data_IF_666534094132
#
_entry.id   IF_666534094132
#
_cell.length_a   1.000
_cell.length_b   1.000
_cell.length_c   1.000
_cell.angle_alpha   90.00
_cell.angle_beta   90.00
_cell.angle_gamma   90.00
#
_symmetry.space_group_name_H-M   'P 1'
#
loop_
_entity.id
_entity.type
_entity.pdbx_description
1 polymer ?
#
# COMPACT_ATOMS: atom_id res chain seq x y z
N UNK A 1 0.73 31.98 23.28
CA UNK A 1 0.09 31.39 22.53
C UNK A 1 0.73 30.22 21.93
N UNK A 2 0.02 28.96 21.95
CA UNK A 2 0.84 27.71 21.51
C UNK A 2 0.27 27.63 19.96
N UNK A 3 1.06 27.15 19.26
CA UNK A 3 0.46 26.91 17.19
C UNK A 3 -0.38 25.45 18.10
N UNK A 4 -1.12 25.35 16.67
CA UNK A 4 -2.24 24.16 16.99
C UNK A 4 -1.35 22.68 16.36
N UNK A 5 -1.43 22.14 17.72
CA UNK A 5 -0.38 20.42 16.86
C UNK A 5 -0.80 20.20 15.51
N UNK A 6 -0.12 20.25 14.42
CA UNK A 6 -0.51 19.26 13.67
C UNK A 6 -1.22 18.59 13.25
N UNK A 7 -2.25 18.74 12.28
CA UNK A 7 -2.81 17.60 12.32
C UNK A 7 -2.62 16.20 11.63
N UNK A 8 -2.86 15.42 13.10
CA UNK A 8 -2.67 13.94 13.27
C UNK A 8 -2.78 14.00 11.34
N UNK A 9 -1.91 13.04 10.79
CA UNK A 9 -2.72 12.69 9.10
C UNK A 9 -3.23 11.20 9.86
N UNK A 10 -5.44 11.25 9.67
CA UNK A 10 -5.85 10.31 10.27
C UNK A 10 -5.28 9.38 9.14
N UNK A 11 -5.13 8.40 10.06
CA UNK A 11 -3.97 7.24 9.43
C UNK A 11 -4.54 6.84 8.53
N UNK A 12 -5.97 6.67 7.62
CA UNK A 12 -5.82 5.98 6.58
C UNK A 12 -6.32 4.43 6.21
N UNK A 13 -5.61 4.31 6.85
CA UNK A 13 -5.36 2.38 7.24
C UNK A 13 -5.88 2.16 7.91
N UNK A 14 -6.85 0.77 7.67
CA UNK A 14 -8.05 0.78 8.74
C UNK A 14 -7.39 -0.21 9.53
N UNK A 15 -7.88 -0.36 11.03
CA UNK A 15 -7.80 -0.78 12.12
C UNK A 15 -7.28 -2.24 12.33
N UNK A 16 -7.72 -2.63 11.48
CA UNK A 16 -6.45 -4.70 11.04
C UNK A 16 -5.69 -4.50 10.45
N UNK A 17 -5.05 -2.98 10.13
CA UNK A 17 -4.36 -2.89 8.75
C UNK A 17 -4.54 -3.33 7.52
N UNK A 18 -2.98 -2.91 6.46
CA UNK A 18 -3.08 -3.34 5.49
C UNK A 18 -1.83 -3.51 5.01
N UNK A 19 -2.06 -4.63 3.81
CA UNK A 19 -0.87 -5.27 3.33
C UNK A 19 -0.27 -4.45 2.15
N UNK A 20 0.86 -4.25 2.16
CA UNK A 20 1.79 -3.73 1.23
C UNK A 20 2.30 -4.82 -0.10
N UNK A 21 2.07 -4.99 -1.22
CA UNK A 21 2.45 -6.09 -1.78
C UNK A 21 3.54 -6.21 -2.82
N UNK A 22 4.46 -6.65 -3.83
CA UNK A 22 5.02 -6.39 -4.72
C UNK A 22 3.75 -5.83 -5.90
N UNK A 23 4.73 -5.00 -6.47
CA UNK A 23 4.25 -4.73 -7.85
C UNK A 23 3.99 -5.14 -8.79
N UNK A 24 4.62 -6.82 -8.78
CA UNK A 24 4.77 -7.81 -10.18
C UNK A 24 3.47 -9.21 -9.25
N UNK A 25 3.25 -8.69 -7.86
CA UNK A 25 2.24 -10.40 -7.54
C UNK A 25 1.46 -10.88 -8.71
N UNK A 26 1.21 -12.14 -8.43
CA UNK A 26 0.30 -13.24 -9.52
C UNK A 26 -1.12 -12.89 -8.65
N UNK A 27 -1.31 -12.63 -7.47
CA UNK A 27 -2.45 -12.55 -6.94
C UNK A 27 -2.77 -11.48 -5.97
N UNK A 28 -3.50 -11.96 -4.88
CA UNK A 28 -3.90 -10.83 -3.92
C UNK A 28 -3.54 -11.31 -2.78
N UNK A 29 -2.49 -12.10 -2.10
CA UNK A 29 -1.97 -12.54 -0.81
C UNK A 29 -1.15 -13.42 -0.51
N UNK A 30 -0.44 -14.33 -1.60
CA UNK A 30 0.47 -15.18 -1.32
C UNK A 30 1.36 -14.53 -0.50
N UNK A 31 1.83 -15.59 0.27
CA UNK A 31 3.07 -14.94 1.73
C UNK A 31 4.19 -14.47 0.73
N UNK A 32 4.57 -15.33 -0.23
CA UNK A 32 5.62 -14.44 -1.38
C UNK A 32 5.52 -13.06 -2.25
N UNK A 33 4.18 -12.67 -2.27
CA UNK A 33 3.65 -11.75 -2.43
C UNK A 33 3.43 -9.99 -1.64
N UNK A 34 3.33 -10.59 -0.37
CA UNK A 34 3.43 -9.62 0.79
C UNK A 34 4.66 -9.12 1.22
N UNK A 35 4.74 -8.06 1.30
CA UNK A 35 6.48 -7.43 1.73
C UNK A 35 6.10 -7.07 3.14
N UNK A 36 4.87 -6.17 3.13
CA UNK A 36 4.43 -5.81 5.22
C UNK A 36 3.30 -5.80 5.29
N UNK A 37 2.83 -5.38 6.35
CA UNK A 37 1.39 -5.13 6.97
C UNK A 37 1.74 -4.13 7.94
N UNK A 38 1.70 -2.52 6.76
CA UNK A 38 0.68 -1.15 7.74
C UNK A 38 -0.38 -1.40 8.53
N UNK A 39 0.07 -0.63 10.02
CA UNK A 39 -1.02 -0.72 10.98
C UNK A 39 -0.98 0.52 11.63
N UNK A 40 -2.41 1.10 11.68
CA UNK A 40 -2.70 2.41 11.80
C UNK A 40 -1.85 2.68 13.38
N UNK A 41 -1.60 4.03 13.21
CA UNK A 41 -0.56 4.89 14.22
C UNK A 41 0.67 4.46 14.69
N UNK A 42 1.08 3.68 13.82
CA UNK A 42 2.22 2.95 14.00
C UNK A 42 3.18 3.27 12.02
N UNK A 43 2.33 2.72 11.13
CA UNK A 43 2.86 2.86 9.65
C UNK A 43 2.47 4.13 8.86
N UNK A 44 1.26 4.74 9.80
CA UNK A 44 0.55 5.64 9.07
C UNK A 44 1.75 6.82 8.03
N UNK A 45 2.79 6.70 8.11
CA UNK A 45 3.95 7.64 7.15
C UNK A 45 4.97 6.95 6.65
N UNK A 46 4.75 5.86 6.21
CA UNK A 46 5.16 5.11 5.46
C UNK A 46 4.98 5.12 3.97
N UNK A 47 5.78 5.29 3.44
CA UNK A 47 6.48 6.07 1.91
C UNK A 47 6.78 5.09 1.08
N UNK A 48 7.89 4.20 2.01
CA UNK A 48 9.07 3.02 1.40
C UNK A 48 9.00 1.91 2.03
N UNK A 49 9.13 0.60 1.51
CA UNK A 49 9.45 -0.73 2.10
C UNK A 49 10.32 -1.30 1.24
N UNK A 50 11.58 -1.71 1.80
CA UNK A 50 12.19 -2.38 1.52
C UNK A 50 11.79 -3.36 0.32
N UNK A 51 12.18 -3.67 -1.21
CA UNK A 51 12.18 -4.20 -2.32
C UNK A 51 13.67 -4.81 -2.82
N UNK A 52 12.58 -5.78 -4.18
CA UNK A 52 13.92 -5.91 -4.89
C UNK A 52 14.52 -4.55 -6.14
N UNK A 53 13.72 -3.73 -6.50
CA UNK A 53 14.61 -3.08 -7.31
C UNK A 53 14.28 -1.24 -6.49
N UNK A 54 13.33 -0.92 -6.48
CA UNK A 54 12.70 0.40 -5.83
C UNK A 54 11.86 -0.06 -4.50
N UNK A 55 12.36 0.99 -3.38
CA UNK A 55 11.82 0.60 -1.88
C UNK A 55 10.49 1.80 -2.18
N UNK A 56 10.18 2.56 -2.88
CA UNK A 56 9.44 3.66 -2.89
C UNK A 56 7.88 3.30 -2.82
N UNK A 57 6.98 3.02 -1.94
CA UNK A 57 5.68 2.28 -2.85
C UNK A 57 4.67 3.28 -3.67
N UNK A 58 4.10 2.51 -4.43
CA UNK A 58 3.44 3.16 -5.34
C UNK A 58 1.80 3.21 -5.65
N UNK A 59 1.42 4.07 -5.67
CA UNK A 59 -0.31 4.13 -5.22
C UNK A 59 -0.99 3.57 -6.83
N UNK A 60 -1.53 2.30 -6.34
CA UNK A 60 -2.61 2.02 -7.51
C UNK A 60 -3.62 1.78 -7.31
N UNK A 61 -4.74 2.44 -8.26
CA UNK A 61 -6.10 2.36 -7.75
C UNK A 61 -7.18 1.04 -8.79
N UNK A 62 -8.04 1.05 -8.15
CA UNK A 62 -9.35 0.51 -8.69
C UNK A 62 -10.65 0.51 -8.73
N UNK A 63 -11.48 0.22 -10.13
CA UNK A 63 -12.67 0.91 -10.49
C UNK A 63 -13.51 0.36 -9.12
N UNK A 64 -14.79 0.31 -9.18
CA UNK A 64 -15.52 -0.03 -7.95
C UNK A 64 -15.67 -1.65 -8.18
N UNK A 65 -15.71 -1.29 -10.05
CA UNK A 65 -15.85 -3.13 -10.17
C UNK A 65 -14.63 -3.95 -10.59
N UNK A 66 -13.19 -3.54 -9.46
CA UNK A 66 -12.14 -3.70 -9.16
C UNK A 66 -10.79 -3.86 -10.24
N UNK A 67 -11.63 -3.34 -11.62
CA UNK A 67 -10.36 -2.75 -12.74
C UNK A 67 -9.33 -2.41 -12.75
N UNK A 68 -8.22 -2.59 -12.89
CA UNK A 68 -7.04 -2.23 -12.18
C UNK A 68 -6.66 -0.92 -13.33
N UNK A 69 -6.19 0.11 -12.46
CA UNK A 69 -5.53 1.96 -12.85
C UNK A 69 -4.73 1.81 -12.36
N UNK A 70 -3.17 1.74 -13.21
CA UNK A 70 -1.81 2.55 -12.41
C UNK A 70 -2.03 3.95 -13.29
N UNK A 71 -2.80 4.32 -14.00
CA UNK A 71 -2.80 5.34 -14.90
C UNK A 71 -4.56 5.45 -14.90
N UNK A 72 -4.79 6.88 -14.72
CA UNK A 72 -5.70 7.86 -14.53
C UNK A 72 -5.92 9.21 -15.81
N UNK A 73 -6.79 8.67 -17.08
CA UNK A 73 -7.08 9.73 -18.05
C UNK A 73 -5.19 9.99 -18.46
N UNK A 74 -4.61 9.47 -18.88
CA UNK A 74 -2.85 9.42 -19.29
C UNK A 74 -1.76 9.94 -18.52
N UNK A 75 -2.14 10.30 -17.06
CA UNK A 75 -1.22 9.66 -16.03
C UNK A 75 -1.23 9.48 -15.01
N UNK A 76 -0.24 8.82 -14.67
CA UNK A 76 0.26 7.21 -13.48
C UNK A 76 -0.35 8.13 -12.09
N UNK A 77 -0.90 7.47 -11.27
CA UNK A 77 -1.04 7.81 -9.90
C UNK A 77 -0.29 8.48 -9.13
N UNK A 78 1.11 8.13 -9.17
CA UNK A 78 2.30 8.58 -8.43
C UNK A 78 3.19 8.97 -9.43
N UNK A 79 3.12 8.99 -10.45
CA UNK A 79 3.97 9.60 -11.21
C UNK A 79 4.62 8.20 -12.43
N UNK A 80 5.35 8.38 -13.20
CA UNK A 80 6.40 7.54 -13.92
C UNK A 80 7.48 7.40 -13.58
N UNK A 81 7.67 6.25 -13.14
CA UNK A 81 8.89 5.52 -12.48
C UNK A 81 10.06 5.77 -13.56
N UNK A 82 9.89 5.24 -14.76
CA UNK A 82 10.63 5.25 -15.55
C UNK A 82 10.99 6.96 -16.58
N UNK A 83 10.44 7.69 -16.11
CA UNK A 83 11.03 9.07 -16.56
C UNK A 83 12.27 9.67 -15.60
N UNK A 84 12.16 9.35 -14.56
CA UNK A 84 12.82 9.69 -13.40
C UNK A 84 13.82 8.70 -12.54
N UNK A 85 14.51 7.66 -12.98
CA UNK A 85 15.63 6.98 -12.65
C UNK A 85 14.60 5.83 -10.98
N UNK A 86 13.41 5.76 -11.36
CA UNK A 86 12.52 5.05 -10.10
C UNK A 86 11.86 6.40 -9.30
N UNK A 87 12.25 7.54 -9.81
CA UNK A 87 11.53 8.82 -8.73
C UNK A 87 10.09 8.38 -8.69
N UNK A 88 9.22 8.67 -7.94
CA UNK A 88 7.48 8.41 -7.62
C UNK A 88 7.33 9.57 -7.04
N UNK A 89 6.31 9.98 -7.21
CA UNK A 89 5.57 10.60 -5.63
C UNK A 89 5.51 9.89 -4.19
N UNK A 90 6.03 10.51 -3.33
CA UNK A 90 6.13 9.71 -2.04
C UNK A 90 4.48 9.72 -1.93
N UNK A 91 3.56 9.06 -1.79
CA UNK A 91 2.55 9.09 -0.83
C UNK A 91 2.44 8.25 0.04
N UNK A 92 1.87 8.29 1.16
CA UNK A 92 1.38 7.51 2.69
C UNK A 92 -0.03 7.02 1.91
N UNK A 93 0.12 5.79 2.90
CA UNK A 93 -1.24 5.27 2.51
C UNK A 93 -2.69 6.26 2.49
N UNK A 94 -2.55 7.08 3.14
CA UNK A 94 -3.99 7.67 3.39
C UNK A 94 -3.69 8.85 2.17
N UNK A 95 -2.91 9.16 1.65
CA UNK A 95 -2.89 10.53 0.73
C UNK A 95 -2.77 9.51 -0.60
N UNK A 96 -2.31 8.06 -0.79
CA UNK A 96 -2.73 6.95 -1.89
C UNK A 96 -3.91 7.20 -1.95
N UNK A 97 -4.73 6.58 -1.19
CA UNK A 97 -6.36 6.39 -0.77
C UNK A 97 -7.43 7.71 -1.39
N UNK A 98 -6.59 8.84 -0.62
CA UNK A 98 -7.51 10.35 -1.10
C UNK A 98 -7.21 10.20 -2.41
N UNK A 99 -6.15 9.88 -3.11
CA UNK A 99 -6.02 10.12 -4.53
C UNK A 99 -6.79 9.62 -5.36
N UNK A 100 -6.50 8.43 -4.66
CA UNK A 100 -7.60 7.15 -5.87
C UNK A 100 -9.28 7.38 -5.68
N UNK A 101 -9.32 8.01 -4.85
CA UNK A 101 -10.67 8.23 -4.58
C UNK A 101 -11.16 9.96 -4.84
N UNK A 102 -10.47 10.56 -5.09
CA UNK A 102 -10.49 12.06 -5.74
C UNK A 102 -10.76 11.78 -7.17
N UNK A 103 -10.08 10.47 -8.16
CA UNK A 103 -10.38 10.24 -9.11
C UNK A 103 -11.35 9.23 -9.11
N UNK A 104 -12.39 9.40 -8.02
CA UNK A 104 -13.13 7.97 -7.73
C UNK A 104 -13.26 7.07 -8.28
N UNK A 105 -12.15 6.43 -8.05
CA UNK A 105 -11.46 4.90 -8.12
C UNK A 105 -11.58 5.01 -6.29
N UNK A 106 -10.74 3.41 -5.82
CA UNK A 106 -10.30 3.43 -4.86
C UNK A 106 -9.16 2.19 -4.64
N UNK A 107 -8.30 2.14 -3.57
CA UNK A 107 -7.13 1.43 -3.36
C UNK A 107 -7.27 -0.11 -3.72
N UNK A 108 -6.32 -0.60 -4.76
CA UNK A 108 -7.61 -2.23 -5.16
C UNK A 108 -6.73 -2.96 -3.89
N UNK A 109 -7.61 -4.53 -4.13
CA UNK A 109 -7.35 -5.25 -3.55
C UNK A 109 -6.56 -6.42 -4.23
N UNK A 110 -5.84 -6.06 -4.57
CA UNK A 110 -4.38 -7.02 -5.19
C UNK A 110 -3.48 -6.39 -6.18
N UNK A 111 -2.19 -6.71 -6.58
CA UNK A 111 -0.99 -5.91 -7.56
C UNK A 111 -2.08 -5.89 -8.73
N UNK A 112 -1.59 -4.97 -9.24
CA UNK A 112 -1.93 -4.47 -11.03
C UNK A 112 -1.50 -4.93 -11.64
N UNK A 113 -0.56 -6.14 -11.98
CA UNK A 113 0.66 -6.55 -11.98
C UNK A 113 0.50 -6.05 -13.63
N UNK A 114 1.65 -5.48 -14.59
CA UNK A 114 1.37 -5.44 -16.18
C UNK A 114 0.53 -4.47 -16.63
N UNK A 115 -0.24 -3.21 -15.83
CA UNK A 115 -1.30 -2.23 -16.41
C UNK A 115 -0.13 -1.11 -16.72
N UNK A 116 1.13 -1.18 -16.52
CA UNK A 116 1.74 0.01 -17.09
C UNK A 116 2.41 0.63 -15.80
N UNK A 117 3.04 2.17 -15.62
CA UNK A 117 3.92 3.18 -15.02
C UNK A 117 4.94 2.33 -14.37
N UNK A 118 5.36 1.68 -14.70
CA UNK A 118 6.91 0.69 -14.37
C UNK A 118 6.68 0.55 -12.56
N UNK A 119 5.49 0.21 -12.05
CA UNK A 119 5.25 0.10 -10.92
C UNK A 119 5.65 -1.63 -10.25
N UNK A 120 5.59 -2.18 -11.53
CA UNK A 120 6.03 -3.81 -11.47
C UNK A 120 7.24 -3.79 -10.62
N UNK A 121 8.23 -3.16 -10.50
CA UNK A 121 9.12 -2.78 -9.93
C UNK A 121 9.11 -2.29 -8.24
N UNK A 122 8.09 -1.91 -8.29
CA UNK A 122 8.16 -0.96 -6.81
C UNK A 122 7.01 -1.67 -5.69
N UNK A 123 7.25 -1.78 -4.49
CA UNK A 123 5.90 -2.35 -3.69
C UNK A 123 4.68 -1.29 -4.15
N UNK A 124 3.71 -1.63 -3.69
CA UNK A 124 2.07 -0.98 -4.32
C UNK A 124 1.27 -1.50 -2.90
N UNK A 125 0.82 0.16 -2.54
CA UNK A 125 -0.45 0.28 -1.78
C UNK A 125 -1.83 -0.74 -2.06
N UNK A 126 -2.17 -1.52 -0.87
CA UNK A 126 -3.28 -2.45 -1.20
C UNK A 126 -4.57 -1.86 -0.34
N UNK A 127 -5.72 -2.54 -0.61
CA UNK A 127 -6.43 -2.57 0.16
C UNK A 127 -7.29 -4.11 0.90
N UNK A 128 -6.25 -4.48 1.17
CA UNK A 128 -6.02 -5.87 1.60
C UNK A 128 -5.50 -5.82 3.09
N UNK A 129 -6.51 -6.75 3.90
CA UNK A 129 -6.14 -6.59 5.36
C UNK A 129 -5.57 -6.99 5.68
N UNK A 130 -4.58 -7.11 6.48
CA UNK A 130 -3.75 -7.63 7.10
C UNK A 130 -4.15 -9.50 7.40
N UNK A 131 -3.62 -10.42 7.75
CA UNK A 131 -4.07 -11.42 8.38
C UNK A 131 -3.53 -11.62 9.94
N UNK A 132 -4.66 -11.74 10.45
CA UNK A 132 -4.21 -11.45 12.10
C UNK A 132 -3.72 -12.98 12.77
N UNK A 133 -2.64 -13.22 11.67
CA UNK A 133 -2.17 -14.48 12.26
C UNK A 133 -0.70 -14.08 13.14
N UNK A 134 -1.03 -13.19 14.52
CA UNK A 134 -0.32 -14.05 15.71
C UNK A 134 -0.47 -15.40 15.76
N UNK A 135 0.29 -16.55 15.79
CA UNK A 135 -0.24 -17.62 16.16
C UNK A 135 -0.80 -17.25 17.65
N UNK A 136 -1.74 -18.32 18.29
CA UNK A 136 -2.01 -18.55 19.36
C UNK A 136 -0.93 -18.33 20.64
N UNK A 137 -0.66 -17.94 21.54
CA UNK A 137 0.54 -18.08 22.65
C UNK A 137 0.46 -19.37 22.84
N UNK A 138 2.09 -20.20 22.44
CA UNK A 138 2.12 -21.26 23.22
C UNK A 138 1.02 -22.13 24.44
N UNK A 139 0.33 -23.05 24.84
CA UNK A 139 -0.32 -23.59 25.81
C UNK A 139 0.43 -23.65 26.93
N UNK A 140 0.26 -23.03 28.47
CA UNK A 140 1.33 -23.01 29.15
C UNK A 140 1.61 -24.77 29.54
N UNK A 141 2.92 -24.36 30.20
CA UNK A 141 3.49 -25.87 30.35
C UNK A 141 2.78 -26.82 31.24
N UNK A 142 2.09 -28.08 31.25
CA UNK A 142 1.59 -28.97 32.44
C UNK A 142 2.32 -28.67 33.68
N UNK A 143 1.86 -28.45 35.09
CA UNK A 143 2.30 -28.14 36.36
C UNK A 143 2.96 -29.62 36.79
N UNK A 144 3.92 -29.67 37.53
CA UNK A 144 4.94 -30.74 38.43
C UNK A 144 4.18 -31.87 39.02
#
# INVERSE_FOLDING_TARGET
PSPPPPPQPSSGIPAGGVKVLRGDARGTSGAADVLACLRPGLDDATTAIPSHFFDTIAAQCCTAAGECRREHEGECIAGHSDLLDGELELFTYAEAKARCEEDGLALCARSCRGTGCFYNRHPVYTNLPCDDSTPPPPPPPPPP
#
